data_IF_569413159177
#
_entry.id   IF_569413159177
#
_cell.length_a   1.000
_cell.length_b   1.000
_cell.length_c   1.000
_cell.angle_alpha   90.00
_cell.angle_beta   90.00
_cell.angle_gamma   90.00
#
_symmetry.space_group_name_H-M   'P 1'
#
loop_
_entity.id
_entity.type
_entity.pdbx_description
1 polymer ?
#
# COMPACT_ATOMS: atom_id res chain seq x y z
N UNK A 1 9.22 11.52 -0.81
CA UNK A 1 8.22 10.82 -0.78
C UNK A 1 8.43 9.96 0.92
N UNK A 2 7.29 9.53 0.89
CA UNK A 2 6.77 8.95 2.08
C UNK A 2 7.10 7.05 2.21
N UNK A 3 8.31 6.53 3.08
CA UNK A 3 8.61 5.56 2.84
C UNK A 3 7.45 4.63 4.02
N UNK A 4 6.25 3.77 3.25
CA UNK A 4 5.52 3.14 4.63
C UNK A 4 5.80 1.72 4.65
N UNK A 5 5.67 1.20 5.62
CA UNK A 5 5.50 -0.55 5.92
C UNK A 5 4.36 -0.62 6.30
N UNK A 6 3.75 -2.09 5.53
CA UNK A 6 2.78 -2.50 6.58
C UNK A 6 3.31 -3.36 7.88
N UNK A 7 2.42 -4.26 7.94
CA UNK A 7 2.41 -5.58 8.33
C UNK A 7 3.31 -6.42 7.44
N UNK A 8 4.66 -7.21 7.48
CA UNK A 8 4.69 -8.01 7.15
C UNK A 8 3.84 -9.14 5.96
N UNK A 9 4.43 -9.14 5.02
CA UNK A 9 3.78 -10.15 3.53
C UNK A 9 2.03 -9.17 3.81
N UNK A 10 2.24 -8.25 3.96
CA UNK A 10 0.90 -7.51 3.45
C UNK A 10 0.46 -6.66 1.99
N UNK A 11 1.85 -5.85 1.39
CA UNK A 11 2.53 -4.84 0.98
C UNK A 11 1.61 -5.06 -0.62
N UNK A 12 1.58 -6.32 -1.03
CA UNK A 12 1.08 -6.60 -2.45
C UNK A 12 -0.41 -6.25 -1.89
N UNK A 13 -1.42 -7.46 -1.39
CA UNK A 13 -2.42 -7.50 -1.08
C UNK A 13 -2.67 -6.14 -1.15
N UNK A 14 -2.16 -5.22 -0.04
CA UNK A 14 -2.86 -3.85 -0.04
C UNK A 14 -2.51 -2.90 -1.07
N UNK A 15 -1.76 -2.87 -1.68
CA UNK A 15 -1.55 -2.69 -3.15
C UNK A 15 -2.83 -2.93 -4.19
N UNK A 16 -3.14 -4.17 -4.32
CA UNK A 16 -4.41 -5.10 -5.31
C UNK A 16 -5.59 -4.68 -4.69
N UNK A 17 -5.88 -4.37 -3.36
CA UNK A 17 -6.84 -3.65 -2.46
C UNK A 17 -7.30 -2.54 -3.30
N UNK A 18 -6.17 -1.53 -2.83
CA UNK A 18 -6.11 -0.45 -3.18
C UNK A 18 -6.66 -0.02 -4.93
N UNK A 19 -6.03 -0.51 -5.95
CA UNK A 19 -6.03 -0.45 -7.13
C UNK A 19 -7.80 -0.98 -7.57
N UNK A 20 -8.14 -2.20 -6.92
CA UNK A 20 -9.67 -2.56 -6.79
C UNK A 20 -10.25 -1.25 -6.70
N UNK A 21 -9.88 -0.51 -5.55
CA UNK A 21 -10.86 0.58 -5.35
C UNK A 21 -10.78 2.05 -6.02
N UNK A 22 -9.99 1.58 -7.13
CA UNK A 22 -9.57 2.94 -7.66
C UNK A 22 -8.09 4.08 -7.70
N UNK A 23 -7.56 3.94 -6.45
CA UNK A 23 -6.41 4.13 -6.04
C UNK A 23 -5.02 3.39 -6.65
N UNK A 24 -4.16 3.75 -7.53
CA UNK A 24 -3.08 3.73 -8.02
C UNK A 24 -2.07 3.63 -7.51
N UNK A 25 -1.27 2.76 -6.89
CA UNK A 25 0.39 3.17 -5.70
C UNK A 25 1.15 2.27 -6.11
N UNK A 26 2.39 3.46 -6.31
CA UNK A 26 3.40 2.49 -6.90
C UNK A 26 3.56 0.90 -6.44
N UNK A 27 3.50 0.05 -7.00
CA UNK A 27 4.03 -1.55 -6.96
C UNK A 27 5.12 -1.97 -5.47
N UNK A 28 4.50 -2.87 -4.97
CA UNK A 28 5.12 -3.28 -3.97
C UNK A 28 6.46 -4.04 -4.04
N UNK A 29 7.72 -3.41 -3.50
CA UNK A 29 8.92 -3.96 -3.70
C UNK A 29 9.62 -3.07 -4.75
N UNK A 30 8.99 -1.77 -5.59
CA UNK A 30 9.60 -1.05 -6.49
C UNK A 30 10.68 -0.44 -5.63
N UNK A 31 10.65 -0.26 -4.46
CA UNK A 31 12.13 0.79 -4.04
C UNK A 31 12.89 -0.56 -3.78
N UNK A 32 12.90 -2.00 -4.11
CA UNK A 32 14.16 -3.02 -4.26
C UNK A 32 14.61 -3.24 -5.20
N UNK A 33 16.47 -4.02 -5.57
CA UNK A 33 16.55 -4.29 -6.44
C UNK A 33 15.94 -5.64 -7.36
N UNK A 34 15.71 -5.73 -8.09
CA UNK A 34 14.39 -6.59 -8.67
C UNK A 34 13.46 -6.51 -8.83
N UNK A 35 12.61 -5.34 -8.32
CA UNK A 35 11.65 -5.10 -7.29
C UNK A 35 11.01 -6.52 -6.53
N UNK A 36 11.78 -6.69 -5.07
CA UNK A 36 11.44 -7.92 -4.36
C UNK A 36 11.90 -7.01 -3.19
N UNK A 37 10.84 -6.71 -2.52
CA UNK A 37 10.72 -6.82 -1.26
C UNK A 37 10.66 -8.13 -0.21
N UNK A 38 11.97 -8.47 0.40
CA UNK A 38 12.12 -9.87 1.18
C UNK A 38 10.87 -9.88 2.06
N UNK A 39 10.39 -9.11 2.95
CA UNK A 39 9.27 -8.60 3.58
C UNK A 39 7.51 -8.76 2.90
N UNK A 40 8.06 -8.55 1.72
CA UNK A 40 6.37 -8.02 1.29
C UNK A 40 6.13 -7.03 2.11
N UNK A 41 6.44 -5.45 2.87
CA UNK A 41 5.95 -4.72 3.47
C UNK A 41 5.70 -3.02 3.10
N UNK A 42 6.96 -2.68 2.06
CA UNK A 42 7.37 -1.43 1.57
C UNK A 42 6.05 -1.11 0.65
N UNK A 43 5.55 0.44 0.81
CA UNK A 43 5.19 0.40 -0.55
C UNK A 43 5.62 2.33 -0.05
N UNK A 44 5.76 2.25 -1.71
CA UNK A 44 6.18 4.20 -1.81
C UNK A 44 5.04 5.05 -2.02
N UNK A 45 4.67 5.81 -1.03
CA UNK A 45 4.25 7.13 -1.25
C UNK A 45 4.44 8.29 -1.94
N UNK A 46 3.79 9.14 -3.24
CA UNK A 46 4.19 9.89 -3.88
C UNK A 46 2.72 11.41 -3.65
N UNK A 47 3.26 11.93 -2.99
CA UNK A 47 1.91 12.78 -2.45
C UNK A 47 1.88 14.24 -2.87
N UNK A 48 3.14 14.35 -3.62
CA UNK A 48 3.65 15.72 -4.27
C UNK A 48 2.13 16.27 -5.92
N UNK A 49 1.78 15.54 -6.48
CA UNK A 49 0.77 15.67 -7.22
C UNK A 49 -0.36 16.25 -7.36
N UNK A 50 -1.40 15.20 -6.40
CA UNK A 50 -2.99 15.28 -5.87
C UNK A 50 -3.30 16.54 -5.30
N UNK A 51 -4.51 17.28 -5.44
CA UNK A 51 -4.48 18.28 -4.77
C UNK A 51 -4.98 17.58 -3.27
N UNK A 52 -4.83 18.06 -2.36
CA UNK A 52 -5.06 17.72 -0.86
C UNK A 52 -6.46 17.48 -0.85
N UNK A 53 -7.54 17.40 -1.26
CA UNK A 53 -8.60 16.37 -1.06
C UNK A 53 -8.54 15.55 -1.25
N UNK A 54 -8.13 14.80 -3.08
CA UNK A 54 -7.66 13.60 -3.88
C UNK A 54 -6.75 13.15 -2.56
N UNK A 55 -5.85 13.83 -2.54
CA UNK A 55 -4.63 13.29 -1.51
C UNK A 55 -5.26 12.78 -0.22
N UNK A 56 -6.19 13.17 0.72
CA UNK A 56 -7.10 12.92 2.18
C UNK A 56 -7.75 11.44 1.97
N UNK A 57 -8.33 11.21 0.39
CA UNK A 57 -9.04 10.67 0.19
C UNK A 57 -8.51 8.70 -0.05
N UNK A 58 -7.43 9.40 -1.24
CA UNK A 58 -6.77 8.41 -1.36
C UNK A 58 -6.15 7.72 0.18
N UNK A 59 -5.55 8.75 1.07
CA UNK A 59 -4.67 8.17 1.90
C UNK A 59 -5.43 7.09 3.26
N UNK A 60 -7.04 7.73 3.59
CA UNK A 60 -7.86 7.13 4.15
C UNK A 60 -8.35 5.51 3.09
N UNK A 61 -8.80 5.75 2.14
CA UNK A 61 -8.45 4.08 1.29
C UNK A 61 -7.13 3.06 1.36
N UNK A 62 -5.83 3.83 1.41
CA UNK A 62 -4.48 3.27 1.96
C UNK A 62 -4.90 2.39 3.34
N UNK A 63 -5.19 3.16 4.47
CA UNK A 63 -5.43 2.90 5.45
C UNK A 63 -6.16 1.68 5.84
N UNK A 64 -7.47 1.77 4.68
CA UNK A 64 -8.59 1.21 5.76
C UNK A 64 -8.25 -0.16 4.59
N UNK A 65 -7.43 -0.62 2.93
CA UNK A 65 -7.07 -1.40 2.23
C UNK A 65 -5.94 -2.06 3.49
N UNK A 66 -4.59 -1.54 3.97
CA UNK A 66 -3.87 -1.95 4.94
C UNK A 66 -4.49 -2.55 6.49
N UNK A 67 -5.77 -2.14 6.71
CA UNK A 67 -6.37 -2.42 7.94
C UNK A 67 -6.53 -4.11 6.93
N UNK A 68 -7.62 -3.74 6.40
CA UNK A 68 -7.90 -5.26 5.69
C UNK A 68 -7.19 -6.00 5.67
N UNK A 69 -6.22 -6.21 4.86
CA UNK A 69 -4.78 -7.23 4.73
C UNK A 69 -4.32 -7.22 5.57
N UNK A 70 -3.85 -6.45 6.79
CA UNK A 70 -3.80 -6.96 8.34
C UNK A 70 -4.29 -8.17 8.86
N UNK A 71 -6.01 -7.91 9.03
CA UNK A 71 -7.01 -8.63 9.36
C UNK A 71 -7.42 -10.13 8.78
N UNK A 72 -7.19 -9.77 7.71
CA UNK A 72 -7.10 -11.14 6.42
C UNK A 72 -6.17 -11.82 6.68
N UNK A 73 -4.77 -11.48 7.06
CA UNK A 73 -3.63 -12.22 7.28
C UNK A 73 -3.88 -13.02 8.65
N UNK A 74 -3.90 -12.01 9.69
CA UNK A 74 -4.14 -12.62 10.78
C UNK A 74 -5.08 -13.72 11.49
N UNK A 75 -6.05 -13.13 10.59
CA UNK A 75 -7.31 -14.52 10.52
C UNK A 75 -6.57 -16.02 9.54
N UNK A 76 -6.13 -15.97 8.85
CA UNK A 76 -5.40 -16.89 8.07
C UNK A 76 -6.21 -17.17 6.64
N UNK A 77 -6.53 -15.85 6.58
CA UNK A 77 -7.84 -15.77 5.05
C UNK A 77 -7.00 -15.25 3.83
#
# INVERSE_FOLDING_TARGET
FISFDTMDGCAKEVVSKCKKAGVVLTGAGATFPGGNDPHDKNIRIAPSFPPVGDLEMAAKLLCLCTKMAAVDKLLGE
#
